data_IF_123059454315
#
_entry.id   IF_123059454315
#
_cell.length_a   1.000
_cell.length_b   1.000
_cell.length_c   1.000
_cell.angle_alpha   90.00
_cell.angle_beta   90.00
_cell.angle_gamma   90.00
#
_symmetry.space_group_name_H-M   'P 1'
#
loop_
_entity.id
_entity.type
_entity.pdbx_description
1 polymer ?
#
# COMPACT_ATOMS: atom_id res chain seq x y z
N UNK A 1 10.54 4.25 63.80
CA UNK A 1 11.41 4.92 62.31
C UNK A 1 11.10 3.23 61.38
N UNK A 2 11.90 2.44 61.50
CA UNK A 2 11.70 1.06 61.06
C UNK A 2 10.38 0.42 60.07
N UNK A 3 9.43 0.41 60.70
CA UNK A 3 8.19 0.75 60.27
C UNK A 3 7.58 1.39 59.17
N UNK A 4 8.27 2.42 59.34
CA UNK A 4 7.72 3.79 58.11
C UNK A 4 8.99 3.89 57.06
N UNK A 5 10.06 3.04 57.15
CA UNK A 5 11.03 2.48 55.76
C UNK A 5 10.35 1.48 55.36
N UNK A 6 9.81 0.31 56.06
CA UNK A 6 9.70 -1.10 55.16
C UNK A 6 7.99 -0.47 54.71
N UNK A 7 7.79 0.32 55.22
CA UNK A 7 5.69 0.70 54.31
C UNK A 7 6.49 1.73 52.96
N UNK A 8 7.07 2.44 53.16
CA UNK A 8 7.96 3.07 51.62
C UNK A 8 8.67 2.16 50.77
N UNK A 9 9.12 1.24 51.16
CA UNK A 9 10.10 0.70 49.88
C UNK A 9 8.79 -0.55 49.57
N UNK A 10 7.69 -0.99 50.03
CA UNK A 10 6.72 -1.48 49.72
C UNK A 10 5.62 -1.12 48.55
N UNK A 11 5.36 0.58 48.52
CA UNK A 11 4.55 1.21 47.57
C UNK A 11 5.58 1.27 46.81
N UNK A 12 6.75 1.18 46.72
CA UNK A 12 7.63 1.59 45.38
C UNK A 12 7.53 0.12 44.56
N UNK A 13 8.06 -0.62 45.16
CA UNK A 13 7.56 -2.26 44.71
C UNK A 13 6.35 -2.24 43.74
N UNK A 14 5.09 -1.91 43.77
CA UNK A 14 4.17 -2.31 43.67
C UNK A 14 3.68 -0.96 42.18
N UNK A 15 4.49 -0.21 41.90
CA UNK A 15 4.88 0.65 40.51
C UNK A 15 5.26 -0.22 39.50
N UNK A 16 4.51 -1.19 39.46
CA UNK A 16 4.94 -2.43 38.39
C UNK A 16 4.59 -2.02 36.86
N UNK A 17 5.71 -1.48 35.95
CA UNK A 17 5.04 -1.39 34.88
C UNK A 17 4.10 -1.82 34.00
N UNK A 18 3.28 -1.18 33.64
CA UNK A 18 1.96 -1.62 32.89
C UNK A 18 2.85 -2.10 31.79
N UNK A 19 3.06 -3.35 31.32
CA UNK A 19 3.45 -3.74 30.88
C UNK A 19 2.76 -3.60 29.15
N UNK A 20 3.83 -2.57 28.25
CA UNK A 20 3.41 -2.13 26.60
C UNK A 20 2.46 -3.29 26.50
N UNK A 21 1.84 -3.02 25.97
CA UNK A 21 0.61 -4.15 25.05
C UNK A 21 0.91 -3.37 23.55
N UNK A 22 2.39 -3.35 23.62
CA UNK A 22 2.62 -3.31 21.98
C UNK A 22 2.35 -4.55 21.49
N UNK A 23 1.02 -4.31 20.58
CA UNK A 23 1.54 -5.06 19.15
C UNK A 23 0.35 -6.60 19.40
N UNK A 24 -0.65 -6.77 18.98
CA UNK A 24 -1.13 -7.37 17.86
C UNK A 24 -2.74 -6.84 17.60
N UNK A 25 -2.89 -6.15 16.35
CA UNK A 25 -4.32 -6.24 15.59
C UNK A 25 -4.52 -7.98 15.54
N UNK A 26 -5.84 -8.16 15.47
CA UNK A 26 -6.01 -9.49 15.76
C UNK A 26 -6.36 -9.78 13.68
N UNK A 27 -4.74 -10.11 13.41
CA UNK A 27 -4.40 -10.89 11.81
C UNK A 27 -5.76 -12.02 11.53
N UNK A 28 -6.50 -12.61 12.46
CA UNK A 28 -6.53 -13.51 12.58
C UNK A 28 -8.19 -14.42 12.53
N UNK A 29 -9.08 -13.18 12.21
CA UNK A 29 -10.76 -13.62 11.47
C UNK A 29 -10.55 -13.79 9.67
N UNK A 30 -10.89 -15.39 9.91
CA UNK A 30 -10.28 -16.04 8.92
C UNK A 30 -11.63 -15.40 7.81
N UNK A 31 -11.01 -15.22 6.53
CA UNK A 31 -11.97 -15.28 5.67
C UNK A 31 -12.51 -15.84 4.69
N UNK A 32 -13.79 -16.06 4.71
CA UNK A 32 -14.97 -17.05 4.56
C UNK A 32 -15.96 -16.56 3.83
N UNK A 33 -15.34 -16.87 2.08
CA UNK A 33 -16.06 -16.40 0.73
C UNK A 33 -16.46 -17.02 0.02
N UNK A 34 -17.51 -17.51 -0.51
CA UNK A 34 -17.97 -18.82 -1.71
C UNK A 34 -18.92 -17.56 -2.31
N UNK A 35 -18.33 -16.90 -3.72
CA UNK A 35 -19.18 -16.57 -4.32
C UNK A 35 -18.89 -16.66 -6.00
N UNK A 36 -19.74 -17.24 -6.70
CA UNK A 36 -19.96 -17.31 -8.09
C UNK A 36 -20.48 -16.13 -9.09
N UNK A 37 -19.22 -15.86 -10.12
CA UNK A 37 -20.04 -14.79 -10.97
C UNK A 37 -20.40 -13.36 -10.44
N UNK A 38 -19.97 -13.24 -9.41
CA UNK A 38 -20.24 -11.75 -8.75
C UNK A 38 -18.96 -10.53 -8.96
N UNK A 39 -19.84 -9.82 -8.91
CA UNK A 39 -18.40 -8.62 -9.18
C UNK A 39 -17.41 -8.21 -8.52
N UNK A 40 -16.39 -8.34 -8.66
CA UNK A 40 -15.02 -8.01 -8.05
C UNK A 40 -15.15 -7.05 -6.90
N UNK A 41 -16.03 -6.19 -6.82
CA UNK A 41 -16.07 -4.95 -6.18
C UNK A 41 -17.19 -5.11 -5.30
N UNK A 42 -17.89 -6.16 -5.21
CA UNK A 42 -18.98 -6.90 -4.10
C UNK A 42 -17.72 -7.71 -3.64
N UNK A 43 -17.24 -8.72 -4.45
CA UNK A 43 -16.18 -9.46 -3.48
C UNK A 43 -15.50 -9.03 -2.62
N UNK A 44 -14.75 -8.06 -2.93
CA UNK A 44 -13.38 -7.00 -2.21
C UNK A 44 -14.38 -6.32 -1.01
N UNK A 45 -15.41 -5.58 -1.16
CA UNK A 45 -16.49 -5.37 -0.44
C UNK A 45 -16.58 -6.17 1.27
N UNK A 46 -17.35 -7.44 0.32
CA UNK A 46 -17.24 -8.30 1.86
C UNK A 46 -16.31 -8.51 2.14
N UNK A 47 -14.90 -8.87 1.76
CA UNK A 47 -13.34 -8.84 2.13
C UNK A 47 -13.01 -8.01 3.56
N UNK A 48 -13.54 -6.67 2.72
CA UNK A 48 -13.22 -5.85 3.67
C UNK A 48 -13.87 -5.52 4.98
N UNK A 49 -15.82 -6.05 4.90
CA UNK A 49 -16.91 -6.33 5.99
C UNK A 49 -15.76 -7.59 7.06
N UNK A 50 -15.27 -8.65 6.48
CA UNK A 50 -15.17 -9.64 7.19
C UNK A 50 -13.58 -9.20 7.62
N UNK A 51 -13.17 -8.60 7.14
CA UNK A 51 -11.42 -8.35 7.56
C UNK A 51 -11.27 -6.99 8.36
N UNK A 52 -11.79 -6.39 8.57
CA UNK A 52 -12.21 -4.91 9.17
C UNK A 52 -11.37 -3.99 9.01
N UNK A 53 -10.37 -4.15 7.29
CA UNK A 53 -9.84 -3.77 6.79
C UNK A 53 -10.64 -2.39 5.96
N UNK A 54 -9.75 -1.05 5.67
CA UNK A 54 -10.83 -0.10 4.65
C UNK A 54 -9.99 -0.40 3.29
N UNK A 55 -10.99 -0.07 2.27
CA UNK A 55 -10.01 -0.28 1.15
C UNK A 55 -10.29 1.43 -0.02
N UNK A 56 -9.38 1.40 0.22
CA UNK A 56 -8.81 2.60 -1.06
C UNK A 56 -8.85 2.59 -2.39
N UNK A 57 -9.69 2.72 -3.09
CA UNK A 57 -9.21 2.24 -4.55
C UNK A 57 -10.17 3.66 -5.28
N UNK A 58 -9.61 3.90 -6.59
CA UNK A 58 -10.58 4.81 -7.71
C UNK A 58 -11.26 3.82 -8.50
N UNK A 59 -12.43 4.59 -8.39
CA UNK A 59 -13.93 3.74 -9.29
C UNK A 59 -13.36 3.34 -10.65
N UNK A 60 -12.16 4.22 -11.23
CA UNK A 60 -12.01 3.92 -12.76
C UNK A 60 -11.16 2.29 -12.51
N UNK A 61 -10.58 1.66 -11.38
CA UNK A 61 -10.43 0.21 -11.56
C UNK A 61 -11.37 -0.43 -11.45
N UNK A 62 -12.48 -0.69 -11.77
CA UNK A 62 -13.56 -1.48 -12.04
C UNK A 62 -14.34 -1.12 -13.32
N UNK A 63 -13.99 0.06 -14.07
CA UNK A 63 -14.69 0.11 -14.89
C UNK A 63 -15.16 -0.98 -15.74
N UNK A 64 -14.23 -1.81 -15.87
CA UNK A 64 -14.69 -3.38 -16.40
C UNK A 64 -15.39 -4.48 -16.66
N UNK A 65 -15.93 -4.21 -15.01
CA UNK A 65 -16.64 -4.97 -14.32
C UNK A 65 -16.67 -6.43 -14.61
N UNK A 66 -15.41 -7.02 -14.72
CA UNK A 66 -15.22 -8.16 -14.58
C UNK A 66 -16.00 -9.20 -13.51
N UNK A 67 -16.46 -10.41 -13.75
CA UNK A 67 -16.83 -10.77 -12.76
C UNK A 67 -16.04 -12.17 -12.69
N UNK A 68 -16.39 -12.33 -11.12
CA UNK A 68 -15.28 -13.35 -10.61
C UNK A 68 -15.58 -14.19 -10.16
N UNK A 69 -15.39 -15.62 -9.75
CA UNK A 69 -15.78 -16.51 -9.01
C UNK A 69 -14.92 -17.04 -8.15
N UNK A 70 -14.84 -16.83 -6.44
CA UNK A 70 -13.95 -17.00 -5.65
C UNK A 70 -14.15 -17.79 -4.59
N UNK A 71 -13.37 -18.95 -4.03
CA UNK A 71 -14.00 -20.39 -2.80
C UNK A 71 -12.98 -19.71 -1.85
N UNK A 72 -13.20 -19.08 -0.99
CA UNK A 72 -12.31 -19.01 0.11
C UNK A 72 -12.94 -19.48 1.52
N UNK A 73 -12.26 -20.78 2.00
CA UNK A 73 -12.71 -20.93 3.36
C UNK A 73 -11.49 -20.08 4.71
N UNK A 74 -11.65 -19.79 5.29
CA UNK A 74 -10.61 -19.10 6.58
C UNK A 74 -9.72 -18.84 6.21
N UNK A 75 -9.65 -18.05 5.25
CA UNK A 75 -8.46 -17.70 4.67
C UNK A 75 -7.75 -16.35 5.29
N UNK A 76 -6.70 -16.12 5.60
CA UNK A 76 -6.16 -14.45 5.83
C UNK A 76 -6.11 -14.02 4.61
N UNK A 77 -6.37 -12.01 4.72
CA UNK A 77 -7.00 -11.07 3.92
C UNK A 77 -5.96 -11.53 2.58
N UNK A 78 -4.36 -11.39 3.01
CA UNK A 78 -3.47 -11.45 1.57
C UNK A 78 -3.81 -12.52 0.96
N UNK A 79 -3.88 -13.73 1.52
CA UNK A 79 -4.31 -14.85 0.75
C UNK A 79 -5.60 -14.54 -0.18
N UNK A 80 -6.72 -13.98 0.59
CA UNK A 80 -7.66 -13.77 0.14
C UNK A 80 -7.70 -12.70 -1.17
N UNK A 81 -6.92 -11.68 -0.80
CA UNK A 81 -6.39 -10.31 -2.09
C UNK A 81 -5.68 -11.47 -3.19
N UNK A 82 -4.80 -12.01 -2.75
CA UNK A 82 -3.92 -12.49 -4.08
C UNK A 82 -4.78 -13.38 -4.70
N UNK A 83 -5.55 -14.63 -4.71
CA UNK A 83 -6.82 -15.58 -5.28
C UNK A 83 -7.73 -14.39 -5.75
N UNK A 84 -8.26 -13.45 -5.63
CA UNK A 84 -9.23 -12.17 -5.62
C UNK A 84 -8.72 -11.76 -6.95
N UNK A 85 -6.82 -11.75 -7.14
CA UNK A 85 -6.92 -10.13 -7.97
C UNK A 85 -5.76 -11.44 -8.84
N UNK A 86 -5.50 -12.45 -8.86
CA UNK A 86 -4.45 -13.24 -9.71
C UNK A 86 -4.90 -13.30 -11.10
N UNK A 87 -6.12 -13.00 -11.49
CA UNK A 87 -6.01 -12.90 -13.14
C UNK A 87 -6.69 -11.30 -13.25
N UNK A 88 -5.64 -10.57 -12.48
CA UNK A 88 -6.42 -9.55 -13.33
C UNK A 88 -5.54 -8.33 -13.12
N UNK A 89 -5.01 -7.26 -13.47
CA UNK A 89 -3.88 -6.29 -13.51
C UNK A 89 -4.14 -5.10 -12.84
N UNK A 90 -4.26 -6.27 -11.17
CA UNK A 90 -4.27 -5.03 -9.98
C UNK A 90 -3.60 -5.43 -9.02
N UNK A 91 -2.77 -4.36 -8.20
CA UNK A 91 -1.83 -4.68 -7.13
C UNK A 91 -2.25 -4.00 -6.07
N UNK A 92 -2.16 -4.43 -5.38
CA UNK A 92 -2.24 -4.22 -3.52
C UNK A 92 -1.09 -3.56 -2.77
N UNK A 93 -1.60 -2.85 -2.34
CA UNK A 93 -0.59 -2.50 -0.81
C UNK A 93 -1.28 -2.01 0.52
N UNK A 94 -0.61 -3.10 1.64
CA UNK A 94 -1.34 -2.99 3.12
C UNK A 94 -0.69 -1.94 3.77
N UNK A 95 -1.24 -1.26 4.09
CA UNK A 95 -0.42 0.42 5.42
C UNK A 95 -1.38 -0.22 6.01
N UNK A 96 -0.68 0.21 7.22
CA UNK A 96 -1.54 -0.12 8.74
C UNK A 96 -2.91 -1.16 8.49
N UNK A 97 -4.09 -0.60 8.12
CA UNK A 97 -5.26 -1.04 8.27
C UNK A 97 -6.17 -0.54 7.16
N UNK A 98 -5.16 0.06 6.28
CA UNK A 98 -5.79 0.26 4.58
C UNK A 98 -5.21 -0.08 3.77
N UNK A 99 -5.81 -1.00 2.85
CA UNK A 99 -6.23 -1.62 1.48
C UNK A 99 -6.10 -0.23 0.47
N UNK A 100 -4.61 -0.53 -0.10
CA UNK A 100 -4.86 0.67 -1.53
C UNK A 100 -4.56 -0.24 -3.16
N UNK A 101 -5.66 -0.41 -3.85
CA UNK A 101 -5.68 -1.23 -4.86
C UNK A 101 -5.33 -0.09 -6.04
N UNK A 102 -4.10 -0.36 -6.77
CA UNK A 102 -3.67 0.35 -8.34
C UNK A 102 -3.91 -0.60 -9.56
N UNK A 103 -4.44 -0.27 -10.45
CA UNK A 103 -4.02 -0.86 -11.29
C UNK A 103 -2.68 -0.79 -12.10
N UNK A 104 -2.38 -2.35 -12.45
CA UNK A 104 -1.04 -2.57 -12.59
C UNK A 104 -0.17 -1.74 -14.19
N UNK A 105 -1.44 -1.53 -14.71
CA UNK A 105 -1.57 -0.56 -16.23
C UNK A 105 -1.06 0.82 -15.51
N UNK A 106 -1.47 1.80 -14.74
CA UNK A 106 -1.15 2.60 -14.26
C UNK A 106 0.84 2.74 -13.93
N UNK A 107 1.37 1.41 -13.63
CA UNK A 107 2.51 1.30 -13.58
C UNK A 107 3.59 1.29 -15.16
N UNK A 108 2.82 1.21 -16.08
CA UNK A 108 3.37 1.85 -17.58
C UNK A 108 3.01 2.82 -18.44
N UNK A 109 2.46 3.52 -17.64
CA UNK A 109 2.27 5.04 -17.87
C UNK A 109 3.75 6.26 -17.27
N UNK A 110 4.08 6.65 -18.18
CA UNK A 110 5.55 7.48 -18.53
C UNK A 110 5.65 8.55 -16.79
N UNK A 111 4.60 8.82 -16.54
CA UNK A 111 4.11 9.37 -14.90
C UNK A 111 5.09 8.49 -14.02
N UNK A 112 5.29 7.30 -13.66
CA UNK A 112 6.01 6.37 -12.80
C UNK A 112 7.33 6.74 -12.95
N UNK A 113 7.64 6.90 -13.85
CA UNK A 113 9.06 6.98 -14.23
C UNK A 113 9.86 8.32 -13.97
N UNK A 114 9.26 9.87 -13.72
CA UNK A 114 8.90 11.03 -13.66
C UNK A 114 8.71 11.19 -12.11
N UNK A 115 7.96 10.45 -11.46
CA UNK A 115 7.95 10.39 -10.20
C UNK A 115 9.09 9.61 -9.56
N UNK A 116 9.85 8.17 -9.86
CA UNK A 116 10.95 8.04 -10.02
C UNK A 116 12.12 8.72 -9.78
N UNK A 117 12.10 9.15 -10.73
CA UNK A 117 13.21 10.45 -10.90
C UNK A 117 12.98 11.61 -9.97
N UNK A 118 12.13 12.11 -9.68
CA UNK A 118 11.38 12.76 -8.36
C UNK A 118 11.95 12.19 -7.15
N UNK A 119 11.57 11.11 -7.16
CA UNK A 119 12.27 10.39 -5.73
C UNK A 119 13.61 10.42 -5.41
N UNK A 120 14.21 9.70 -6.61
CA UNK A 120 15.64 10.20 -6.66
C UNK A 120 16.63 11.37 -6.58
N UNK A 121 15.64 12.74 -6.92
CA UNK A 121 16.68 13.48 -6.65
C UNK A 121 16.11 14.58 -5.22
N UNK A 122 15.17 14.52 -4.73
CA UNK A 122 14.37 14.82 -3.63
C UNK A 122 14.93 13.59 -2.02
N UNK A 123 14.74 12.50 -2.30
CA UNK A 123 15.25 11.39 -1.29
C UNK A 123 16.63 11.25 -1.66
N UNK A 124 18.04 11.25 -0.80
CA UNK A 124 19.09 10.50 -0.72
C UNK A 124 18.28 9.23 -0.31
N UNK A 125 18.97 7.98 -0.27
CA UNK A 125 18.52 6.89 -0.33
C UNK A 125 16.80 6.25 -0.67
N UNK A 126 17.38 5.60 -1.40
CA UNK A 126 16.55 4.01 -1.80
C UNK A 126 17.26 3.97 -3.02
N UNK A 127 18.27 2.93 -2.70
CA UNK A 127 18.78 1.78 -3.30
C UNK A 127 17.83 0.75 -4.13
N UNK A 128 17.05 0.83 -3.44
CA UNK A 128 16.10 -0.59 -4.36
C UNK A 128 15.27 -0.26 -5.86
N UNK A 129 15.06 1.37 -5.97
CA UNK A 129 15.01 2.13 -7.24
C UNK A 129 15.86 1.77 -8.54
N UNK A 130 16.74 2.43 -7.62
CA UNK A 130 18.27 2.60 -8.70
C UNK A 130 18.54 1.41 -9.54
N UNK A 131 18.34 0.09 -8.50
CA UNK A 131 18.80 -1.10 -9.15
C UNK A 131 18.06 -1.78 -10.04
N UNK A 132 16.54 -1.56 -9.56
CA UNK A 132 15.51 -1.66 -10.90
C UNK A 132 15.61 -0.46 -12.27
N UNK A 133 15.66 0.68 -11.93
CA UNK A 133 16.00 1.69 -13.32
C UNK A 133 17.42 1.22 -14.37
N UNK A 134 18.30 0.48 -13.43
CA UNK A 134 19.85 0.49 -14.50
C UNK A 134 19.30 -0.22 -15.07
N UNK A 135 18.84 -1.77 -14.97
CA UNK A 135 18.32 -2.94 -16.04
C UNK A 135 17.87 -2.33 -17.34
N UNK A 136 17.12 -1.11 -17.00
CA UNK A 136 15.85 -0.95 -18.24
C UNK A 136 16.98 -0.67 -20.01
N UNK A 137 15.96 -0.93 -20.33
CA UNK A 137 16.30 -0.96 -21.83
C UNK A 137 16.79 0.31 -23.07
N UNK A 138 17.65 0.45 -23.27
CA UNK A 138 18.31 2.18 -23.41
C UNK A 138 17.24 2.74 -24.43
N UNK A 139 16.22 2.05 -25.45
CA UNK A 139 14.72 3.01 -25.81
C UNK A 139 14.82 3.64 -24.85
N UNK A 140 13.93 3.16 -23.91
CA UNK A 140 13.09 3.75 -22.85
C UNK A 140 14.04 4.79 -22.02
N UNK A 141 15.55 4.41 -21.72
CA UNK A 141 16.02 5.46 -21.35
C UNK A 141 16.19 6.68 -22.04
N UNK A 142 16.07 6.49 -23.38
CA UNK A 142 16.26 7.64 -24.25
C UNK A 142 15.21 8.07 -24.38
N UNK A 143 13.76 7.86 -24.61
CA UNK A 143 12.59 8.44 -24.78
C UNK A 143 12.45 9.29 -23.59
N UNK A 144 12.62 8.89 -22.28
CA UNK A 144 12.29 9.58 -20.82
C UNK A 144 13.10 10.28 -20.44
N UNK A 145 14.29 10.46 -21.12
CA UNK A 145 15.46 11.41 -21.22
C UNK A 145 14.76 12.78 -22.24
N UNK A 146 14.12 12.46 -23.11
CA UNK A 146 13.47 12.94 -24.07
C UNK A 146 11.83 14.16 -23.32
N UNK A 147 11.27 13.02 -23.15
CA UNK A 147 9.72 13.76 -22.64
C UNK A 147 10.59 14.70 -20.89
N UNK A 148 11.39 13.95 -20.24
CA UNK A 148 11.70 15.21 -19.13
C UNK A 148 12.50 16.44 -19.17
N UNK A 149 13.03 16.28 -21.04
CA UNK A 149 13.87 17.32 -21.09
C UNK A 149 12.68 18.61 -21.89
N UNK A 150 11.17 18.19 -22.29
CA UNK A 150 10.07 18.89 -22.94
C UNK A 150 9.68 19.05 -21.45
N UNK A 151 9.14 18.47 -20.44
CA UNK A 151 8.39 19.17 -19.85
C UNK A 151 9.42 20.20 -18.34
N UNK A 152 10.56 19.92 -18.61
CA UNK A 152 11.05 20.45 -17.38
C UNK A 152 11.29 21.74 -18.23
N UNK A 153 11.11 22.03 -19.82
CA UNK A 153 11.57 23.55 -20.54
C UNK A 153 9.65 24.15 -20.86
N UNK A 154 8.79 23.17 -20.42
CA UNK A 154 7.48 23.83 -20.64
C UNK A 154 7.31 24.61 -18.83
N UNK A 155 7.63 23.60 -18.03
CA UNK A 155 7.92 24.63 -16.47
C UNK A 155 7.86 25.51 -16.40
N UNK A 156 9.65 25.30 -17.10
CA UNK A 156 10.20 26.73 -16.67
C UNK A 156 9.55 28.49 -17.90
N UNK A 157 8.81 27.91 -19.24
CA UNK A 157 7.98 28.60 -19.48
C UNK A 157 7.19 29.15 -18.24
N UNK A 158 6.36 28.13 -18.03
CA UNK A 158 4.89 28.62 -16.83
C UNK A 158 5.34 29.95 -15.77
N UNK A 159 6.69 29.44 -15.46
CA UNK A 159 7.66 29.92 -14.05
C UNK A 159 7.59 31.22 -14.46
N UNK A 160 8.55 31.69 -15.87
CA UNK A 160 8.11 33.06 -16.59
C UNK A 160 6.97 33.57 -16.99
N UNK A 161 6.77 33.43 -17.19
CA UNK A 161 4.97 33.88 -17.46
C UNK A 161 4.00 34.33 -16.12
N UNK A 162 4.49 33.79 -14.99
CA UNK A 162 3.69 33.98 -13.43
C UNK A 162 4.98 35.14 -13.00
N UNK A 163 5.66 35.64 -13.27
CA UNK A 163 6.82 36.72 -13.28
C UNK A 163 6.54 38.10 -14.16
#
# INVERSE_FOLDING_TARGET
MKKIIKNLIILVLTFSPCALQSGMLPDSTGITITETNTSLENVLKEVARQSGYKFEYNNHLFKNKKKVSVNLKNTTLKNALNICLKDQPITYTIDQRNVFLNSDEMNSDESGSLFALLLLYYTDRSFKIYKTVRKWPQKIKRKLRKEMRKWLRDLLKEKKRKK
#
